data_IF_923605190404
#
_entry.id   IF_923605190404
#
_cell.length_a   1.000
_cell.length_b   1.000
_cell.length_c   1.000
_cell.angle_alpha   90.00
_cell.angle_beta   90.00
_cell.angle_gamma   90.00
#
_symmetry.space_group_name_H-M   'P 1'
#
loop_
_entity.id
_entity.type
_entity.pdbx_description
1 polymer ?
#
# COMPACT_ATOMS: atom_id res chain seq x y z
N UNK A 1 -33.54 2.89 -12.50
CA UNK A 1 -32.49 4.07 -12.65
C UNK A 1 -31.84 3.82 -11.39
N UNK A 2 -31.33 2.40 -11.48
CA UNK A 2 -30.00 2.43 -10.15
C UNK A 2 -29.29 0.97 -10.71
N UNK A 3 -28.40 0.84 -12.07
CA UNK A 3 -27.29 -0.04 -12.44
C UNK A 3 -26.19 0.33 -13.03
N UNK A 4 -25.70 2.04 -12.67
CA UNK A 4 -24.51 2.15 -13.43
C UNK A 4 -23.70 2.29 -11.98
N UNK A 5 -23.36 2.61 -11.25
CA UNK A 5 -22.49 2.91 -10.15
C UNK A 5 -21.33 1.77 -9.88
N UNK A 6 -22.21 0.79 -9.92
CA UNK A 6 -20.99 -0.57 -9.90
C UNK A 6 -19.79 -0.85 -10.55
N UNK A 7 -20.02 -0.40 -12.02
CA UNK A 7 -18.65 -0.82 -13.01
C UNK A 7 -17.37 0.20 -12.88
N UNK A 8 -17.71 1.39 -12.60
CA UNK A 8 -16.63 2.34 -11.90
C UNK A 8 -15.79 1.97 -10.60
N UNK A 9 -16.22 1.37 -9.55
CA UNK A 9 -15.61 1.15 -8.70
C UNK A 9 -14.71 -0.28 -8.88
N UNK A 10 -15.10 -0.99 -9.53
CA UNK A 10 -14.38 -2.30 -10.01
C UNK A 10 -12.99 -2.06 -11.09
N UNK A 11 -13.28 -1.18 -11.79
CA UNK A 11 -11.92 -1.04 -12.70
C UNK A 11 -10.87 -0.05 -11.80
N UNK A 12 -11.39 1.02 -10.71
CA UNK A 12 -10.49 1.40 -10.39
C UNK A 12 -9.68 0.42 -9.29
N UNK A 13 -10.04 -0.27 -8.60
CA UNK A 13 -9.80 -1.61 -7.45
C UNK A 13 -9.05 -2.40 -8.48
N UNK A 14 -9.09 -2.96 -9.22
CA UNK A 14 -8.47 -3.25 -10.58
C UNK A 14 -7.01 -3.21 -11.26
N UNK A 15 -6.86 -1.56 -11.14
CA UNK A 15 -5.90 -1.02 -11.84
C UNK A 15 -4.94 -0.84 -10.78
N UNK A 16 -5.27 -0.41 -9.52
CA UNK A 16 -4.19 -0.54 -8.11
C UNK A 16 -3.86 -1.82 -7.79
N UNK A 17 -4.61 -2.76 -8.20
CA UNK A 17 -3.90 -4.20 -7.65
C UNK A 17 -3.10 -4.74 -8.73
N UNK A 18 -3.18 -4.15 -10.20
CA UNK A 18 -2.30 -4.51 -11.35
C UNK A 18 -1.14 -3.80 -10.88
N UNK A 19 -0.79 -2.34 -10.45
CA UNK A 19 0.29 -1.91 -10.55
C UNK A 19 0.70 -2.47 -9.33
N UNK A 20 0.52 -3.26 -7.99
CA UNK A 20 1.32 -3.55 -7.10
C UNK A 20 1.76 -5.23 -7.43
N UNK A 21 0.72 -5.76 -8.34
CA UNK A 21 1.38 -7.09 -9.12
C UNK A 21 2.34 -7.12 -10.13
N UNK A 22 2.29 -6.21 -11.01
CA UNK A 22 3.43 -5.54 -12.01
C UNK A 22 4.56 -5.48 -11.27
N UNK A 23 4.70 -4.52 -10.37
CA UNK A 23 5.73 -3.88 -9.25
C UNK A 23 6.80 -5.48 -8.57
N UNK A 24 5.73 -6.78 -8.82
CA UNK A 24 6.47 -7.84 -7.78
C UNK A 24 6.59 -9.03 -8.96
N UNK A 25 6.16 -8.84 -9.99
CA UNK A 25 6.41 -9.95 -10.98
C UNK A 25 7.60 -9.18 -11.96
N UNK A 26 8.21 -8.86 -11.67
CA UNK A 26 9.16 -8.29 -12.86
C UNK A 26 9.06 -8.13 -14.17
N UNK A 27 7.49 -8.02 -14.64
CA UNK A 27 7.90 -7.75 -16.00
C UNK A 27 8.42 -6.77 -16.55
N UNK A 28 9.06 -6.32 -17.10
CA UNK A 28 9.89 -5.47 -18.04
C UNK A 28 9.05 -5.35 -19.04
N UNK A 29 7.87 -5.24 -19.40
CA UNK A 29 7.36 -4.66 -20.95
C UNK A 29 6.03 -3.24 -20.40
N UNK A 30 6.28 -2.62 -20.97
CA UNK A 30 5.59 -1.47 -21.05
C UNK A 30 4.60 -0.89 -19.83
N UNK A 31 6.23 -0.48 -18.94
CA UNK A 31 5.70 0.98 -18.16
C UNK A 31 5.54 2.41 -19.08
N UNK A 32 4.30 2.39 -19.20
CA UNK A 32 4.25 4.13 -19.08
C UNK A 32 4.97 4.65 -18.39
N UNK A 33 5.99 5.54 -18.62
CA UNK A 33 6.92 6.29 -17.76
C UNK A 33 6.52 7.24 -16.66
N UNK A 34 5.74 6.44 -15.84
CA UNK A 34 4.68 6.96 -14.46
C UNK A 34 6.26 7.22 -13.48
N UNK A 35 6.26 9.03 -13.50
CA UNK A 35 7.23 9.44 -12.76
C UNK A 35 7.61 8.78 -11.02
N UNK A 36 8.71 8.49 -10.76
CA UNK A 36 7.92 7.35 -9.49
C UNK A 36 7.76 8.38 -8.46
N UNK A 37 6.54 8.35 -8.05
CA UNK A 37 5.95 9.11 -6.78
C UNK A 37 6.98 9.21 -5.96
N UNK A 38 7.37 10.58 -5.53
CA UNK A 38 8.38 10.31 -4.36
C UNK A 38 7.99 10.16 -3.16
N UNK A 39 8.52 9.19 -2.00
CA UNK A 39 7.73 8.87 -0.83
C UNK A 39 8.13 10.31 0.06
N UNK A 40 7.45 10.44 1.22
CA UNK A 40 7.06 11.67 2.23
C UNK A 40 8.80 12.03 2.73
N UNK A 41 9.42 11.41 2.69
CA UNK A 41 10.90 11.29 3.04
C UNK A 41 11.45 12.30 1.88
N UNK A 42 11.63 11.78 1.00
CA UNK A 42 12.13 12.51 -0.84
C UNK A 42 11.68 13.61 -0.76
N UNK A 43 10.11 13.96 -0.70
CA UNK A 43 9.66 14.81 -1.06
C UNK A 43 10.34 15.83 -0.03
N UNK A 44 9.92 15.84 1.42
CA UNK A 44 10.95 16.66 2.31
C UNK A 44 11.98 16.51 2.23
N UNK A 45 13.25 15.98 1.96
CA UNK A 45 14.62 15.66 1.51
C UNK A 45 14.78 16.86 0.35
N UNK A 46 13.98 17.30 -1.00
CA UNK A 46 14.10 17.55 -1.87
C UNK A 46 13.65 18.97 -1.94
N UNK A 47 12.68 19.30 -1.04
CA UNK A 47 12.15 20.31 -1.05
C UNK A 47 12.69 21.66 -0.73
N UNK A 48 13.04 23.01 -1.55
CA UNK A 48 13.53 23.92 -0.64
C UNK A 48 12.98 24.45 0.49
N UNK A 49 11.15 24.41 0.10
CA UNK A 49 10.36 24.95 1.13
C UNK A 49 9.58 23.64 1.24
N UNK A 50 8.86 24.07 2.93
CA UNK A 50 7.54 23.18 2.90
C UNK A 50 7.16 23.82 4.16
N UNK A 51 6.00 24.39 3.64
CA UNK A 51 4.76 25.08 4.43
C UNK A 51 3.53 24.30 5.15
N UNK A 52 2.65 24.68 6.16
CA UNK A 52 1.88 24.24 6.08
C UNK A 52 0.85 25.25 6.29
N UNK A 53 -0.25 25.28 6.06
CA UNK A 53 -1.19 26.16 5.61
C UNK A 53 -3.09 25.58 5.10
N UNK A 54 -3.43 26.33 5.01
CA UNK A 54 -5.12 25.77 4.72
C UNK A 54 -5.04 27.04 2.72
N UNK A 55 -5.36 25.68 2.17
CA UNK A 55 -5.68 26.70 1.06
C UNK A 55 -7.32 27.29 1.08
N UNK A 56 -6.64 28.76 0.61
CA UNK A 56 -7.74 30.07 0.75
C UNK A 56 -8.24 29.71 -0.82
N UNK A 57 -7.85 29.66 -2.09
CA UNK A 57 -8.05 29.95 -3.55
C UNK A 57 -7.30 29.08 -4.33
N UNK A 58 -7.77 28.34 -5.45
CA UNK A 58 -7.22 27.76 -6.30
C UNK A 58 -7.83 28.65 -7.48
N UNK A 59 -6.77 29.13 -8.75
CA UNK A 59 -7.21 29.43 -9.94
C UNK A 59 -6.68 28.98 -10.96
N UNK A 60 -7.37 28.92 -12.40
CA UNK A 60 -6.25 29.20 -13.42
C UNK A 60 -5.98 30.08 -13.87
N UNK A 61 -4.17 29.91 -14.78
CA UNK A 61 -4.17 31.25 -14.79
C UNK A 61 -3.32 30.96 -16.22
N UNK A 62 -3.99 29.80 -17.39
CA UNK A 62 -4.09 29.85 -18.02
C UNK A 62 -3.16 28.45 -19.04
N UNK A 63 -3.04 28.28 -20.28
CA UNK A 63 -1.92 26.98 -20.48
C UNK A 63 -1.03 27.09 -20.17
N UNK A 64 -0.40 26.22 -20.21
CA UNK A 64 1.25 25.86 -19.88
C UNK A 64 2.07 24.94 -20.95
N UNK A 65 3.49 24.59 -20.50
CA UNK A 65 4.26 23.93 -20.71
C UNK A 65 5.22 23.34 -19.55
N UNK A 66 5.30 21.94 -19.49
CA UNK A 66 6.07 21.32 -18.68
C UNK A 66 7.62 20.38 -19.14
N UNK A 67 8.36 20.50 -19.08
CA UNK A 67 9.41 19.98 -19.94
C UNK A 67 9.87 18.81 -19.00
N UNK A 68 9.85 17.58 -19.53
CA UNK A 68 10.07 16.35 -18.63
C UNK A 68 10.74 15.24 -19.56
N UNK A 69 11.95 15.13 -19.04
CA UNK A 69 13.13 14.54 -19.83
C UNK A 69 13.01 14.72 -21.16
N UNK A 70 13.31 16.08 -21.81
CA UNK A 70 13.65 16.26 -22.68
C UNK A 70 12.23 16.67 -23.75
N UNK A 71 11.19 15.80 -23.06
CA UNK A 71 10.00 16.13 -23.70
C UNK A 71 9.36 17.16 -23.25
N UNK A 72 8.44 18.00 -23.98
CA UNK A 72 7.81 19.56 -23.46
C UNK A 72 6.22 18.79 -23.59
N UNK A 73 5.91 18.63 -22.74
CA UNK A 73 4.09 18.24 -22.39
C UNK A 73 2.76 19.83 -21.73
N UNK A 74 2.23 19.84 -22.76
CA UNK A 74 1.40 20.71 -22.18
C UNK A 74 0.69 20.71 -21.31
N UNK A 75 0.60 21.91 -20.48
CA UNK A 75 0.04 22.00 -18.96
C UNK A 75 -0.96 22.80 -18.91
N UNK A 76 -1.93 23.09 -18.24
CA UNK A 76 -2.54 23.60 -17.11
C UNK A 76 -2.28 24.19 -15.68
N UNK A 77 -2.18 25.74 -16.13
CA UNK A 77 -1.24 26.35 -14.67
C UNK A 77 -2.19 27.09 -13.91
N UNK A 78 -1.96 26.76 -12.69
CA UNK A 78 -2.58 27.36 -11.77
C UNK A 78 -1.83 28.34 -10.82
N UNK A 79 -2.61 29.27 -10.09
CA UNK A 79 -2.39 29.78 -8.81
C UNK A 79 -3.20 29.50 -7.72
N UNK A 80 -2.28 28.84 -6.70
CA UNK A 80 -2.69 28.81 -5.12
C UNK A 80 -2.39 30.19 -4.24
N UNK A 81 -3.64 30.20 -3.42
CA UNK A 81 -3.46 31.20 -2.19
C UNK A 81 -3.74 30.31 -1.17
N UNK A 82 -2.63 30.64 -0.43
CA UNK A 82 -2.49 29.61 1.20
C UNK A 82 -2.08 30.72 2.31
N UNK A 83 -2.84 30.54 3.46
CA UNK A 83 -3.11 30.98 4.83
C UNK A 83 -1.80 29.75 5.26
N UNK A 84 -0.89 30.22 5.97
CA UNK A 84 0.49 29.45 6.01
C UNK A 84 0.56 29.53 7.36
N UNK A 85 0.19 28.85 8.11
CA UNK A 85 0.44 28.66 9.64
C UNK A 85 1.62 28.27 10.72
N UNK A 86 2.49 27.74 9.76
CA UNK A 86 3.80 27.05 9.65
C UNK A 86 4.89 26.94 8.40
N UNK A 87 6.06 27.75 8.83
CA UNK A 87 7.00 27.06 7.69
C UNK A 87 7.92 26.26 8.18
N UNK A 88 7.90 24.98 8.05
CA UNK A 88 8.61 23.65 8.25
C UNK A 88 10.13 23.23 7.72
N UNK A 89 10.19 24.03 6.83
CA UNK A 89 12.04 23.87 6.36
C UNK A 89 11.71 25.39 5.19
N UNK A 90 12.96 25.52 5.25
CA UNK A 90 13.13 26.52 4.34
C UNK A 90 13.34 28.12 4.77
N UNK A 91 13.15 29.25 4.17
CA UNK A 91 13.17 30.35 4.83
C UNK A 91 11.61 30.77 5.25
N UNK A 92 11.14 31.46 6.33
CA UNK A 92 9.97 31.66 6.67
C UNK A 92 9.38 32.86 5.75
N UNK A 93 7.81 32.59 4.87
CA UNK A 93 6.84 33.14 4.35
C UNK A 93 6.03 33.92 4.67
N UNK A 94 5.58 34.64 4.07
CA UNK A 94 4.42 35.56 4.56
C UNK A 94 3.32 34.71 5.04
N UNK A 95 2.12 35.44 6.13
CA UNK A 95 0.76 34.25 6.90
C UNK A 95 0.03 34.13 5.30
N UNK A 96 0.45 35.24 4.49
CA UNK A 96 -0.48 34.61 2.95
C UNK A 96 0.71 34.69 1.59
N UNK A 97 0.80 33.53 1.39
CA UNK A 97 1.59 33.18 0.34
C UNK A 97 1.34 32.80 -0.60
N UNK A 98 1.60 33.31 -2.45
CA UNK A 98 0.63 32.84 -3.53
C UNK A 98 2.19 32.11 -4.02
N UNK A 99 1.73 31.01 -4.79
CA UNK A 99 2.46 30.04 -5.50
C UNK A 99 1.95 29.70 -6.80
N UNK A 100 2.28 29.29 -8.16
CA UNK A 100 1.98 28.71 -8.92
C UNK A 100 2.32 27.33 -9.18
N UNK A 101 1.65 27.40 -9.70
CA UNK A 101 1.81 25.22 -10.72
C UNK A 101 0.92 24.93 -11.31
N UNK A 102 1.72 23.95 -12.36
CA UNK A 102 1.48 23.38 -13.56
C UNK A 102 0.65 22.10 -13.57
N UNK A 103 -0.27 21.59 -14.07
CA UNK A 103 -0.79 20.14 -14.19
C UNK A 103 -0.89 19.76 -15.27
N UNK A 104 -0.86 18.62 -15.67
CA UNK A 104 -0.18 18.14 -17.22
C UNK A 104 -1.81 17.87 -17.67
N UNK A 105 -1.49 18.87 -18.98
CA UNK A 105 -2.97 18.54 -19.75
C UNK A 105 -4.33 17.24 -20.03
N UNK A 106 -2.84 15.83 -19.91
CA UNK A 106 -3.42 14.69 -20.60
C UNK A 106 -4.29 14.01 -19.16
N UNK A 107 -5.53 13.40 -19.45
CA UNK A 107 -6.29 13.26 -19.60
C UNK A 107 -6.52 12.33 -17.58
N UNK A 108 -5.47 11.53 -17.59
CA UNK A 108 -5.31 10.76 -16.56
C UNK A 108 -4.25 11.04 -15.41
N UNK A 109 -3.39 12.35 -15.59
CA UNK A 109 -2.76 12.94 -14.25
C UNK A 109 -3.21 14.03 -13.77
N UNK A 110 -3.87 14.88 -14.71
CA UNK A 110 -4.20 16.12 -13.87
C UNK A 110 -5.61 15.76 -12.95
N UNK A 111 -6.06 14.88 -12.53
CA UNK A 111 -7.02 14.94 -11.57
C UNK A 111 -6.00 14.22 -10.05
N UNK A 112 -5.24 13.77 -10.54
CA UNK A 112 -4.76 13.64 -9.12
C UNK A 112 -4.29 14.61 -8.38
N UNK A 113 -3.10 15.65 -9.25
CA UNK A 113 -2.75 17.01 -8.89
C UNK A 113 -3.97 18.39 -8.59
N UNK A 114 -5.06 17.91 -9.17
CA UNK A 114 -6.19 18.91 -9.11
C UNK A 114 -7.29 18.23 -7.75
N UNK A 115 -7.02 17.47 -7.28
CA UNK A 115 -7.53 16.63 -6.01
C UNK A 115 -6.62 17.25 -4.82
N UNK A 116 -5.70 17.33 -4.81
CA UNK A 116 -4.85 17.29 -3.76
C UNK A 116 -5.19 19.01 -3.31
N UNK A 117 -5.14 19.79 -4.50
CA UNK A 117 -5.47 21.33 -3.29
C UNK A 117 -6.44 21.73 -3.86
N UNK A 118 -7.74 21.57 -2.90
CA UNK A 118 -8.85 21.74 -3.22
C UNK A 118 -9.19 23.08 -2.01
N UNK A 119 -9.61 24.02 -2.65
CA UNK A 119 -9.76 25.22 -1.71
C UNK A 119 -10.77 24.51 -0.04
N UNK A 120 -10.11 25.23 0.68
CA UNK A 120 -10.60 25.14 2.22
C UNK A 120 -9.89 23.99 2.88
N UNK A 121 -9.27 23.04 2.25
CA UNK A 121 -8.28 22.18 2.77
C UNK A 121 -6.90 22.58 3.04
N UNK A 122 -6.63 21.57 4.33
CA UNK A 122 -5.30 21.93 5.14
C UNK A 122 -4.38 21.27 5.03
N UNK A 123 -3.32 21.46 4.83
CA UNK A 123 -2.09 20.62 3.70
C UNK A 123 -0.67 21.39 4.12
N UNK A 124 0.09 20.28 3.87
CA UNK A 124 1.75 20.34 3.97
C UNK A 124 1.85 20.06 2.52
N UNK A 125 2.40 20.96 1.82
CA UNK A 125 2.74 21.67 0.44
C UNK A 125 4.43 21.45 0.43
N UNK A 126 5.09 20.81 -0.70
CA UNK A 126 6.56 21.13 -0.82
C UNK A 126 6.89 21.73 -1.62
N UNK A 127 7.49 22.30 -1.88
CA UNK A 127 7.92 23.43 -3.03
C UNK A 127 9.45 23.50 -3.42
N UNK A 128 9.99 23.54 -4.64
CA UNK A 128 11.24 24.50 -5.10
C UNK A 128 11.28 25.51 -5.28
N UNK A 129 12.15 26.06 -5.19
CA UNK A 129 12.77 27.62 -5.56
C UNK A 129 12.58 27.51 -6.91
N UNK A 130 12.25 28.68 -7.47
CA UNK A 130 12.47 28.83 -9.24
C UNK A 130 13.35 30.30 -9.17
N UNK A 131 13.36 30.74 -10.87
CA UNK A 131 13.61 32.33 -10.73
C UNK A 131 12.40 33.07 -10.94
N UNK A 132 11.10 32.76 -10.93
CA UNK A 132 9.54 33.71 -10.73
C UNK A 132 9.00 32.74 -9.44
N UNK A 133 9.54 32.88 -8.25
CA UNK A 133 8.74 32.26 -7.16
C UNK A 133 9.10 30.56 -6.75
N UNK A 134 7.95 29.74 -6.72
CA UNK A 134 7.87 28.47 -6.21
C UNK A 134 7.00 27.36 -7.18
N UNK A 135 7.32 26.45 -7.57
CA UNK A 135 6.75 25.59 -7.94
C UNK A 135 6.49 24.37 -6.99
N UNK A 136 6.07 23.45 -7.22
CA UNK A 136 5.37 21.76 -6.42
C UNK A 136 7.01 21.14 -6.64
N UNK A 137 7.68 20.44 -5.43
CA UNK A 137 8.80 19.38 -5.82
C UNK A 137 8.30 18.41 -6.33
N UNK A 138 7.21 17.90 -6.67
CA UNK A 138 6.46 16.58 -7.41
C UNK A 138 5.33 16.99 -8.15
N UNK A 139 5.09 17.60 -9.26
CA UNK A 139 3.98 17.48 -9.77
C UNK A 139 2.43 16.06 -9.48
N UNK A 140 3.06 14.91 -9.09
CA UNK A 140 2.51 13.59 -8.38
C UNK A 140 2.04 13.71 -7.39
N UNK A 141 2.81 14.16 -6.58
CA UNK A 141 2.65 14.40 -5.24
C UNK A 141 2.90 15.45 -4.71
N UNK A 142 2.22 16.67 -5.25
CA UNK A 142 2.48 18.53 -4.41
C UNK A 142 2.57 18.59 -2.70
N UNK A 143 1.47 17.57 -2.19
CA UNK A 143 0.92 18.21 -0.71
C UNK A 143 0.40 17.09 -0.09
N UNK A 144 0.35 16.67 0.91
CA UNK A 144 0.15 15.62 1.56
C UNK A 144 -1.13 16.59 2.78
N UNK A 145 -2.69 15.83 3.01
CA UNK A 145 -3.49 16.56 3.80
C UNK A 145 -2.65 16.38 5.08
N UNK A 146 -3.33 17.70 5.79
CA UNK A 146 -2.69 17.84 7.16
C UNK A 146 -4.20 18.25 8.11
N UNK A 147 -3.81 18.96 9.02
CA UNK A 147 -4.47 18.90 10.17
C UNK A 147 -3.92 20.63 11.08
N UNK A 148 -4.72 21.41 11.23
CA UNK A 148 -4.49 22.64 12.11
C UNK A 148 -4.84 21.90 13.61
N UNK A 149 -5.39 21.09 13.77
CA UNK A 149 -5.93 20.78 15.42
C UNK A 149 -4.89 19.63 15.65
N UNK A 150 -4.12 19.85 17.09
CA UNK A 150 -3.43 18.66 17.49
C UNK A 150 -4.16 17.20 18.23
N UNK A 151 -3.67 16.22 18.17
CA UNK A 151 -4.42 14.90 18.73
C UNK A 151 -4.55 15.39 20.01
N UNK A 152 -3.96 16.12 20.91
CA UNK A 152 -5.12 15.68 22.34
C UNK A 152 -3.49 16.00 22.96
N UNK A 153 -3.40 17.17 24.44
CA UNK A 153 -2.19 17.05 24.96
C UNK A 153 -1.67 15.26 25.69
N UNK A 154 -1.89 14.48 25.62
CA UNK A 154 -2.03 13.27 25.87
C UNK A 154 -1.37 12.56 24.64
N UNK A 155 -0.74 13.14 23.87
CA UNK A 155 0.03 12.81 22.65
C UNK A 155 1.01 13.39 23.20
N UNK A 156 2.44 12.30 23.44
CA UNK A 156 3.64 13.29 23.77
C UNK A 156 4.72 12.00 23.15
N UNK A 157 4.49 12.21 21.11
CA UNK A 157 5.95 11.52 20.58
C UNK A 157 6.71 12.51 21.41
N UNK A 158 7.91 12.27 21.51
CA UNK A 158 9.55 13.01 21.50
C UNK A 158 9.93 12.91 20.14
N UNK A 159 9.61 14.01 18.95
CA UNK A 159 9.44 14.18 17.55
C UNK A 159 11.27 14.91 17.71
N UNK A 160 12.25 14.16 16.64
CA UNK A 160 13.11 14.77 16.31
C UNK A 160 12.57 16.74 16.02
N UNK A 161 13.35 17.26 15.82
CA UNK A 161 12.76 18.72 15.07
C UNK A 161 13.30 18.65 14.12
N UNK A 162 13.92 17.96 13.30
CA UNK A 162 13.88 17.83 11.90
C UNK A 162 12.49 17.82 10.90
N UNK A 163 12.76 18.38 9.46
CA UNK A 163 11.71 18.99 8.81
C UNK A 163 10.49 17.85 8.57
N UNK A 164 11.10 16.00 7.90
CA UNK A 164 10.61 14.62 8.37
C UNK A 164 9.50 14.47 9.13
N UNK A 165 10.46 14.64 10.58
CA UNK A 165 9.27 14.34 11.79
C UNK A 165 7.93 15.55 11.94
N UNK A 166 8.60 16.77 11.91
CA UNK A 166 7.27 17.82 11.72
C UNK A 166 6.01 17.33 10.91
N UNK A 167 6.69 17.00 9.49
CA UNK A 167 5.72 16.73 8.46
C UNK A 167 5.05 15.23 9.21
N UNK A 168 5.51 14.50 9.24
CA UNK A 168 4.86 13.26 9.62
C UNK A 168 4.27 13.83 10.74
N UNK A 169 4.20 14.84 12.16
CA UNK A 169 3.10 15.02 13.09
C UNK A 169 2.13 15.75 12.31
N UNK A 170 2.61 16.11 11.46
CA UNK A 170 1.04 17.44 10.94
C UNK A 170 0.21 16.12 9.89
N UNK A 171 0.33 14.90 9.58
CA UNK A 171 -0.08 13.85 8.64
C UNK A 171 -0.80 13.37 9.82
N UNK A 172 0.13 12.69 10.78
CA UNK A 172 -0.84 12.47 12.37
C UNK A 172 -2.06 12.77 12.77
N UNK A 173 -1.82 13.94 12.94
CA UNK A 173 -2.64 15.10 13.59
C UNK A 173 -3.52 15.15 12.30
N UNK A 174 -3.63 15.23 11.42
CA UNK A 174 -4.87 14.60 10.38
C UNK A 174 -5.74 13.28 10.35
N UNK A 175 -4.65 12.51 11.01
CA UNK A 175 -5.89 11.00 11.31
C UNK A 175 -6.43 11.34 12.45
N UNK A 176 -6.25 11.72 13.48
CA UNK A 176 -6.68 12.22 14.88
C UNK A 176 -8.10 12.88 14.70
N UNK A 177 -8.39 14.09 13.11
CA UNK A 177 -9.30 14.31 13.40
C UNK A 177 -10.61 14.13 12.57
N UNK A 178 -11.74 14.51 12.57
CA UNK A 178 -13.06 14.38 12.50
C UNK A 178 -12.97 14.33 10.52
N UNK A 179 -11.98 13.54 9.72
CA UNK A 179 -11.88 14.06 8.31
C UNK A 179 -13.02 13.03 7.57
N UNK A 180 -13.37 13.56 5.80
CA UNK A 180 -14.24 12.96 5.50
C UNK A 180 -13.87 11.28 5.38
N UNK A 181 -14.30 10.12 4.92
CA UNK A 181 -13.54 9.05 4.15
C UNK A 181 -13.16 9.29 3.24
N UNK A 182 -13.36 10.16 1.93
CA UNK A 182 -12.30 10.51 1.20
C UNK A 182 -11.37 10.74 1.14
N UNK A 183 -11.07 12.11 2.24
CA UNK A 183 -9.96 12.90 3.29
C UNK A 183 -8.79 11.62 3.88
N UNK A 184 -9.54 10.64 4.44
CA UNK A 184 -8.92 9.32 5.08
C UNK A 184 -8.09 8.36 3.81
N UNK A 185 -9.18 8.08 2.82
CA UNK A 185 -8.74 7.33 1.74
C UNK A 185 -7.21 7.86 1.06
N UNK A 186 -7.24 9.69 0.84
CA UNK A 186 -5.83 9.65 0.21
C UNK A 186 -5.17 9.87 1.20
N UNK A 187 -4.84 9.82 2.64
CA UNK A 187 -3.69 9.61 3.82
C UNK A 187 -3.40 8.02 3.18
N UNK A 188 -4.12 7.13 2.94
CA UNK A 188 -4.00 5.80 2.73
C UNK A 188 -2.99 5.88 1.61
N UNK A 189 -3.37 6.43 0.41
CA UNK A 189 -1.80 6.73 -0.39
C UNK A 189 -0.65 6.79 -0.12
N UNK A 190 -0.94 8.12 0.98
CA UNK A 190 0.14 8.42 1.34
C UNK A 190 1.30 7.23 2.48
N UNK A 191 0.31 6.44 2.80
CA UNK A 191 1.28 5.78 3.91
C UNK A 191 1.71 4.29 3.30
N UNK A 192 0.69 4.04 2.47
CA UNK A 192 1.33 2.61 1.16
C UNK A 192 2.28 3.12 0.86
N UNK A 193 3.66 4.41 0.61
CA UNK A 193 4.34 5.03 0.11
C UNK A 193 5.55 5.48 1.29
N UNK A 194 5.56 5.37 2.17
CA UNK A 194 6.36 5.33 2.90
C UNK A 194 7.25 3.96 2.86
N UNK A 195 8.16 4.12 2.44
CA UNK A 195 9.66 3.25 2.15
C UNK A 195 10.55 3.46 3.47
N UNK A 196 10.11 4.61 4.66
CA UNK A 196 11.01 4.40 5.54
C UNK A 196 10.67 4.49 7.08
N UNK A 197 11.35 3.20 7.05
CA UNK A 197 11.02 2.31 8.61
C UNK A 197 11.29 3.59 9.60
N UNK A 198 11.80 4.40 9.27
CA UNK A 198 12.22 6.11 10.23
C UNK A 198 10.89 6.47 10.91
N UNK A 199 9.88 6.11 10.00
CA UNK A 199 8.19 5.95 10.69
C UNK A 199 7.48 5.44 11.66
N UNK A 200 8.60 4.40 11.48
CA UNK A 200 7.66 3.23 12.53
C UNK A 200 7.10 3.99 14.15
N UNK A 201 8.10 4.47 14.62
CA UNK A 201 7.33 4.87 15.77
C UNK A 201 6.27 5.70 15.64
N UNK A 202 5.99 6.71 14.98
CA UNK A 202 5.24 7.40 14.33
C UNK A 202 3.52 6.28 14.01
N UNK A 203 3.66 5.58 13.88
CA UNK A 203 2.92 4.56 12.95
C UNK A 203 2.12 3.62 14.27
N UNK A 204 3.32 3.25 15.04
CA UNK A 204 2.89 2.51 16.11
C UNK A 204 1.82 3.66 17.35
N UNK A 205 2.55 4.46 17.10
CA UNK A 205 1.66 5.31 18.42
C UNK A 205 0.26 5.97 17.73
N UNK A 206 0.12 6.09 16.00
CA UNK A 206 -1.28 6.31 15.60
C UNK A 206 -2.31 5.17 16.10
N UNK A 207 -1.94 3.50 15.93
CA UNK A 207 -2.27 3.05 16.18
C UNK A 207 -3.25 2.84 17.71
N UNK A 208 -2.63 3.72 18.78
CA UNK A 208 -3.52 3.81 19.56
C UNK A 208 -4.64 5.01 19.90
N UNK A 209 -4.85 5.41 19.02
CA UNK A 209 -5.74 6.67 18.42
C UNK A 209 -7.03 6.61 17.91
N UNK A 210 -7.82 6.69 18.52
CA UNK A 210 -8.90 6.08 18.56
C UNK A 210 -10.08 6.07 17.30
N UNK A 211 -9.56 7.12 16.39
CA UNK A 211 -10.21 7.50 14.90
C UNK A 211 -9.26 6.33 14.06
N UNK A 212 -8.38 6.12 14.44
CA UNK A 212 -7.68 5.06 13.46
C UNK A 212 -7.49 3.89 13.80
N UNK A 213 -7.63 3.42 15.21
CA UNK A 213 -8.00 1.64 15.62
C UNK A 213 -9.57 1.62 15.45
N UNK A 214 -10.31 2.75 15.66
CA UNK A 214 -12.16 2.64 14.71
C UNK A 214 -11.99 1.84 13.38
N UNK A 215 -10.96 2.45 12.74
CA UNK A 215 -10.95 2.61 11.21
C UNK A 215 -10.33 1.34 10.51
N UNK A 216 -10.78 0.49 9.94
CA UNK A 216 -9.87 -0.77 9.64
C UNK A 216 -8.77 -0.87 8.76
N UNK A 217 -9.77 0.09 7.36
CA UNK A 217 -8.83 0.54 6.55
C UNK A 217 -7.08 1.06 6.90
N UNK A 218 -7.34 2.13 7.75
CA UNK A 218 -5.97 2.61 8.08
C UNK A 218 -5.08 1.60 9.68
N UNK A 219 -6.14 1.37 10.16
CA UNK A 219 -5.08 -0.33 10.87
C UNK A 219 -4.48 -1.23 10.23
N UNK A 220 -5.19 -1.70 8.85
CA UNK A 220 -4.63 -2.66 7.96
C UNK A 220 -3.65 -2.14 7.32
N UNK A 221 -3.27 -0.37 6.70
CA UNK A 221 -2.48 -0.25 5.83
C UNK A 221 -1.20 -0.13 7.05
N UNK A 222 -1.51 0.57 8.59
CA UNK A 222 -0.21 0.68 9.21
C UNK A 222 0.25 -0.92 9.66
N UNK A 223 -0.63 -1.11 10.08
CA UNK A 223 0.25 -3.03 10.64
C UNK A 223 1.05 -3.57 9.18
N UNK A 224 0.62 -3.43 8.20
CA UNK A 224 1.24 -4.18 6.79
C UNK A 224 2.66 -3.14 6.59
N UNK A 225 2.42 -1.94 6.81
CA UNK A 225 3.88 -1.26 6.91
C UNK A 225 4.71 -1.68 7.84
N UNK A 226 3.91 -1.84 8.91
CA UNK A 226 5.19 -2.33 10.39
C UNK A 226 5.30 -3.91 10.24
N UNK A 227 4.69 -4.82 9.82
CA UNK A 227 5.15 -5.81 9.54
C UNK A 227 6.03 -5.95 8.47
N UNK A 228 6.14 -4.99 7.52
CA UNK A 228 6.98 -5.14 5.97
C UNK A 228 8.35 -4.34 6.55
N UNK A 229 8.12 -3.68 7.44
CA UNK A 229 9.86 -3.36 8.44
C UNK A 229 10.08 -4.43 9.26
N UNK A 230 9.57 -5.40 10.04
CA UNK A 230 9.99 -6.17 10.32
C UNK A 230 9.64 -6.18 11.73
N UNK A 231 8.83 -4.98 12.24
CA UNK A 231 8.29 -4.55 13.53
C UNK A 231 7.24 -5.69 13.55
N UNK A 232 7.57 -6.77 14.83
CA UNK A 232 7.06 -7.93 15.40
C UNK A 232 6.11 -7.64 16.45
N UNK A 233 6.33 -6.15 17.08
CA UNK A 233 5.52 -5.49 18.46
C UNK A 233 3.55 -5.41 17.67
N UNK A 234 3.52 -5.10 16.57
CA UNK A 234 1.94 -5.26 15.65
C UNK A 234 1.89 -6.71 15.61
N UNK A 235 2.02 -7.54 15.76
CA UNK A 235 1.69 -9.20 15.00
C UNK A 235 -0.01 -9.51 16.13
N UNK A 236 0.08 -9.26 17.47
CA UNK A 236 -1.00 -9.76 17.93
C UNK A 236 -1.98 -8.64 17.56
N UNK A 237 -1.80 -7.64 16.85
CA UNK A 237 -2.90 -6.70 15.87
C UNK A 237 -3.06 -7.29 14.78
N UNK A 238 -2.75 -7.81 14.23
CA UNK A 238 -2.53 -7.96 12.53
C UNK A 238 -3.09 -9.23 12.85
N UNK A 239 -2.68 -10.60 13.89
CA UNK A 239 -3.47 -11.57 13.87
C UNK A 239 -5.32 -11.10 14.27
N UNK A 240 -5.42 -10.32 15.24
CA UNK A 240 -6.23 -10.24 15.76
C UNK A 240 -7.41 -9.68 14.32
N UNK A 241 -6.76 -9.02 13.40
CA UNK A 241 -7.36 -8.32 12.36
C UNK A 241 -7.53 -9.38 11.21
N UNK A 242 -6.54 -10.39 11.40
CA UNK A 242 -6.74 -11.62 9.92
C UNK A 242 -7.53 -11.91 10.58
N UNK A 243 -8.29 -12.40 11.72
CA UNK A 243 -9.06 -13.41 11.88
C UNK A 243 -10.20 -13.41 12.91
N UNK A 244 -10.57 -11.68 12.77
CA UNK A 244 -11.36 -11.31 13.15
C UNK A 244 -12.98 -11.71 12.02
N UNK A 245 -13.72 -12.26 11.47
CA UNK A 245 -14.45 -12.03 10.52
C UNK A 245 -15.64 -10.52 10.38
N UNK A 246 -15.71 -10.18 11.54
CA UNK A 246 -16.29 -8.63 11.57
C UNK A 246 -15.83 -7.99 10.76
N UNK A 247 -14.31 -7.69 10.91
CA UNK A 247 -13.71 -6.36 10.36
C UNK A 247 -13.57 -6.94 9.20
N UNK A 248 -14.52 -5.96 7.99
CA UNK A 248 -14.70 -5.95 6.58
C UNK A 248 -13.75 -4.18 6.22
N UNK A 249 -13.17 -4.15 5.32
CA UNK A 249 -12.80 -3.17 4.72
C UNK A 249 -12.71 -2.91 3.18
N UNK A 250 -13.41 -2.01 2.74
CA UNK A 250 -13.76 -1.78 1.52
C UNK A 250 -12.56 -1.27 0.99
N UNK A 251 -11.89 -0.68 0.87
CA UNK A 251 -10.92 0.04 0.43
C UNK A 251 -9.52 -1.04 0.57
N UNK A 252 -9.04 -1.25 1.72
CA UNK A 252 -7.76 -1.91 1.90
C UNK A 252 -8.12 -3.97 2.54
N UNK A 253 -8.14 -4.28 1.45
CA UNK A 253 -8.08 -5.68 1.70
C UNK A 253 -7.65 -6.39 2.90
N UNK A 254 -7.93 -7.57 3.49
CA UNK A 254 -6.97 -8.33 4.21
C UNK A 254 -5.77 -9.27 3.31
N UNK A 255 -6.38 -9.05 2.37
CA UNK A 255 -5.11 -9.52 1.44
C UNK A 255 -3.70 -8.94 0.97
N UNK A 256 -3.69 -7.42 1.88
CA UNK A 256 -2.59 -6.76 1.80
C UNK A 256 -1.95 -6.89 3.27
N UNK A 257 -2.76 -7.23 4.31
CA UNK A 257 -2.30 -8.04 5.71
C UNK A 257 -1.46 -9.41 5.86
N UNK A 258 -2.21 -9.96 4.68
CA UNK A 258 -1.42 -11.27 4.73
C UNK A 258 -0.54 -11.41 3.34
N UNK A 259 -0.49 -10.44 2.79
CA UNK A 259 1.27 -10.45 2.15
C UNK A 259 2.23 -9.78 3.19
N UNK A 260 1.90 -8.93 3.81
CA UNK A 260 2.71 -8.14 5.09
C UNK A 260 3.38 -9.14 5.79
N UNK A 261 2.51 -10.33 6.56
CA UNK A 261 2.88 -11.69 7.01
C UNK A 261 3.65 -12.46 6.21
N UNK A 262 3.41 -12.52 5.05
CA UNK A 262 4.23 -13.37 4.28
C UNK A 262 5.57 -12.81 3.88
N UNK A 263 5.60 -11.72 4.17
CA UNK A 263 7.42 -11.07 4.37
C UNK A 263 7.83 -11.78 5.45
N UNK A 264 7.45 -11.77 6.47
CA UNK A 264 8.16 -12.01 7.49
C UNK A 264 9.04 -13.80 7.81
N UNK A 265 9.36 -14.22 8.58
CA UNK A 265 10.43 -15.03 8.44
C UNK A 265 9.15 -16.07 8.67
N UNK A 266 9.94 -17.84 7.71
CA UNK A 266 8.70 -18.78 7.36
C UNK A 266 8.43 -19.62 8.78
N UNK A 267 9.28 -19.09 10.27
CA UNK A 267 8.39 -19.74 11.39
C UNK A 267 7.51 -18.79 12.17
N UNK A 268 7.10 -17.61 11.72
CA UNK A 268 6.32 -16.68 11.78
C UNK A 268 5.18 -17.22 11.02
N UNK A 269 5.81 -16.94 9.89
CA UNK A 269 4.60 -16.23 8.29
C UNK A 269 3.81 -18.38 8.00
N UNK A 270 4.58 -19.12 7.84
CA UNK A 270 4.04 -20.28 7.73
C UNK A 270 2.52 -20.91 8.47
N UNK A 271 2.89 -20.64 10.17
CA UNK A 271 1.46 -20.88 10.98
C UNK A 271 0.37 -20.06 10.58
N UNK A 272 0.81 -18.86 10.72
CA UNK A 272 -0.54 -17.35 9.99
C UNK A 272 -0.86 -18.07 8.77
N UNK A 273 -0.06 -18.22 7.93
CA UNK A 273 -0.72 -18.86 6.72
C UNK A 273 -1.12 -19.40 6.19
N UNK A 274 -0.89 -20.56 7.31
CA UNK A 274 -2.00 -22.06 7.20
C UNK A 274 -2.87 -21.70 7.84
N UNK A 275 -3.35 -20.75 9.07
CA UNK A 275 -4.75 -20.31 9.60
C UNK A 275 -5.63 -19.89 8.45
N UNK A 276 -4.90 -18.92 7.97
CA UNK A 276 -5.89 -17.97 6.87
C UNK A 276 -6.05 -18.90 5.43
N UNK A 277 -5.39 -19.84 5.13
CA UNK A 277 -6.06 -20.98 4.27
C UNK A 277 -7.55 -22.11 4.77
N UNK A 278 -8.01 -21.39 5.93
CA UNK A 278 -9.09 -22.30 7.04
C UNK A 278 -9.80 -21.28 6.90
N UNK A 279 -9.60 -20.13 6.59
CA UNK A 279 -11.33 -18.87 6.64
C UNK A 279 -11.94 -19.18 6.16
N UNK A 280 -13.37 -18.81 6.26
CA UNK A 280 -14.67 -19.11 5.08
C UNK A 280 -14.39 -17.98 4.11
N UNK A 281 -13.79 -17.26 4.14
CA UNK A 281 -13.30 -16.09 2.57
C UNK A 281 -12.61 -16.84 1.67
N UNK A 282 -13.37 -17.37 0.65
CA UNK A 282 -12.29 -17.79 -0.68
C UNK A 282 -11.17 -16.66 -1.08
N UNK A 283 -11.55 -15.21 -1.03
CA UNK A 283 -10.34 -14.25 -1.17
C UNK A 283 -9.29 -14.47 -0.12
N UNK A 284 -9.53 -14.25 0.96
CA UNK A 284 -8.50 -14.35 2.16
C UNK A 284 -7.67 -16.03 1.97
N UNK A 285 -8.14 -16.91 1.43
CA UNK A 285 -7.68 -18.11 1.54
C UNK A 285 -6.98 -18.39 0.15
N UNK A 286 -7.07 -17.61 -0.85
CA UNK A 286 -6.61 -17.48 -2.35
C UNK A 286 -5.10 -16.81 -2.12
N UNK A 287 -5.23 -15.40 -1.13
CA UNK A 287 -4.33 -14.71 -1.20
C UNK A 287 -3.39 -14.97 -0.08
N UNK A 288 -3.65 -16.26 0.72
CA UNK A 288 -2.61 -16.76 1.86
C UNK A 288 -2.03 -18.27 0.77
N UNK A 289 -2.37 -18.54 -0.15
CA UNK A 289 -2.20 -19.57 -1.22
C UNK A 289 -0.93 -19.51 -2.38
N UNK A 290 -1.36 -18.00 -2.68
CA UNK A 290 -0.48 -17.29 -3.06
C UNK A 290 1.03 -16.87 -2.93
N UNK A 291 0.99 -15.79 -1.25
CA UNK A 291 1.60 -15.72 -0.42
C UNK A 291 2.50 -16.77 -0.25
N UNK A 292 2.35 -17.96 0.43
CA UNK A 292 2.90 -19.00 0.62
C UNK A 292 4.34 -19.38 0.06
N UNK A 293 3.88 -19.16 -1.31
CA UNK A 293 4.99 -19.08 -2.45
C UNK A 293 6.57 -18.48 -2.00
N UNK A 294 6.27 -16.98 -1.67
CA UNK A 294 7.21 -15.86 -1.13
C UNK A 294 8.10 -16.73 -0.03
N UNK A 295 7.59 -17.47 1.43
CA UNK A 295 8.00 -18.07 2.14
C UNK A 295 9.58 -18.81 1.60
N UNK A 296 9.55 -19.18 0.55
CA UNK A 296 10.47 -19.97 -0.35
C UNK A 296 11.29 -21.23 0.88
N UNK A 297 10.28 -21.76 1.39
CA UNK A 297 9.74 -23.07 2.45
C UNK A 297 9.57 -24.50 2.48
N UNK A 298 10.31 -25.44 2.53
CA UNK A 298 9.48 -26.89 2.79
C UNK A 298 8.54 -26.89 3.20
N UNK A 299 8.24 -26.64 4.52
CA UNK A 299 7.00 -26.10 5.62
C UNK A 299 5.93 -25.41 4.57
N UNK A 300 6.06 -24.77 3.53
CA UNK A 300 4.56 -23.83 2.59
C UNK A 300 4.68 -25.12 1.59
N UNK A 301 5.48 -25.89 1.20
CA UNK A 301 4.56 -27.26 0.40
C UNK A 301 4.07 -27.97 1.06
N UNK A 302 4.26 -28.20 2.58
CA UNK A 302 3.04 -28.87 3.10
C UNK A 302 2.10 -28.86 3.50
N UNK A 303 1.99 -27.44 3.51
CA UNK A 303 0.87 -26.38 3.55
C UNK A 303 -0.35 -26.61 2.44
N UNK A 304 0.40 -26.15 1.14
CA UNK A 304 0.25 -25.68 -0.06
C UNK A 304 -0.86 -27.14 -0.45
N UNK A 305 -0.13 -28.64 -0.06
CA UNK A 305 -0.42 -29.44 -0.52
C UNK A 305 -1.44 -30.10 0.63
N UNK A 306 -1.84 -29.55 1.79
CA UNK A 306 -3.09 -29.86 2.56
C UNK A 306 -4.26 -28.89 1.86
N UNK A 307 -4.09 -28.01 0.97
CA UNK A 307 -5.09 -27.01 0.48
C UNK A 307 -5.76 -27.11 -0.81
N UNK A 308 -4.92 -28.57 -1.18
CA UNK A 308 -5.33 -28.88 -2.97
C UNK A 308 -6.52 -29.02 -2.96
N UNK A 309 -7.16 -29.50 -2.10
CA UNK A 309 -8.96 -29.86 -2.19
C UNK A 309 -9.56 -28.82 -1.58
N UNK A 310 -9.11 -27.34 -1.56
CA UNK A 310 -10.55 -26.17 -1.13
C UNK A 310 -11.77 -26.34 -1.61
N UNK A 311 -12.43 -26.06 -1.57
CA UNK A 311 -14.20 -25.77 -2.32
C UNK A 311 -13.92 -24.85 -3.41
N UNK A 312 -13.24 -23.99 -3.26
CA UNK A 312 -12.63 -22.80 -4.08
C UNK A 312 -11.82 -23.04 -5.52
N UNK A 313 -12.27 -22.98 -6.46
CA UNK A 313 -11.83 -23.31 -7.63
C UNK A 313 -10.50 -22.15 -8.17
N UNK A 314 -10.70 -21.36 -7.16
CA UNK A 314 -9.20 -20.24 -7.85
C UNK A 314 -8.62 -20.36 -6.93
N UNK A 315 -8.82 -20.73 -5.57
CA UNK A 315 -7.89 -21.55 -4.39
C UNK A 315 -7.17 -22.39 -5.20
N UNK A 316 -7.53 -23.36 -5.23
CA UNK A 316 -6.87 -24.77 -6.11
C UNK A 316 -6.04 -24.51 -7.35
N UNK A 317 -6.55 -23.08 -8.09
CA UNK A 317 -5.48 -22.70 -8.76
C UNK A 317 -4.29 -22.06 -8.23
N UNK A 318 -4.36 -20.97 -7.48
CA UNK A 318 -3.41 -20.50 -6.67
C UNK A 318 -2.72 -21.68 -6.17
N UNK A 319 -2.68 -22.59 -5.49
CA UNK A 319 -2.14 -23.62 -4.33
C UNK A 319 -1.59 -24.27 -5.82
N UNK A 320 -1.79 -24.70 -6.88
CA UNK A 320 -1.14 -25.64 -8.13
C UNK A 320 0.11 -24.52 -8.68
N UNK A 321 -0.16 -23.29 -9.10
CA UNK A 321 0.49 -22.38 -9.28
C UNK A 321 1.79 -22.40 -8.22
N UNK A 322 1.49 -21.93 -7.18
CA UNK A 322 2.53 -22.10 -5.82
C UNK A 322 3.07 -23.56 -5.62
N UNK A 323 2.87 -24.47 -5.76
CA UNK A 323 3.23 -25.53 -5.36
C UNK A 323 4.65 -25.79 -6.96
N UNK A 324 3.67 -25.29 -8.33
CA UNK A 324 5.09 -25.55 -9.45
C UNK A 324 6.08 -24.09 -9.11
N UNK A 325 5.58 -23.31 -8.37
CA UNK A 325 7.36 -22.39 -8.28
C UNK A 325 7.96 -22.81 -7.75
N UNK A 326 7.47 -23.11 -6.60
CA UNK A 326 7.85 -24.09 -5.10
C UNK A 326 9.29 -25.09 -5.74
N UNK A 327 8.17 -25.80 -6.04
CA UNK A 327 9.26 -26.72 -6.53
C UNK A 327 9.87 -26.80 -8.14
N UNK A 328 9.53 -26.11 -8.61
CA UNK A 328 10.49 -25.58 -10.04
C UNK A 328 9.39 -26.38 -11.43
N UNK A 329 8.38 -27.36 -11.10
CA UNK A 329 7.54 -28.07 -11.37
C UNK A 329 6.69 -27.16 -12.64
N UNK A 330 6.90 -26.23 -13.16
CA UNK A 330 5.99 -25.20 -13.79
C UNK A 330 5.08 -25.95 -14.92
N UNK A 331 5.47 -27.27 -15.44
CA UNK A 331 4.89 -28.06 -16.69
C UNK A 331 3.06 -28.69 -15.67
N UNK A 332 2.91 -28.77 -14.17
CA UNK A 332 2.41 -28.94 -13.94
C UNK A 332 1.57 -27.89 -13.25
N UNK A 333 1.24 -26.57 -13.38
CA UNK A 333 0.46 -25.65 -13.49
C UNK A 333 -0.38 -25.80 -14.63
N UNK A 334 -1.82 -25.29 -13.80
CA UNK A 334 -2.95 -25.03 -15.10
C UNK A 334 -2.52 -23.95 -15.64
N UNK A 335 -3.18 -23.63 -16.90
CA UNK A 335 -3.07 -22.38 -17.73
C UNK A 335 -3.99 -21.54 -17.71
N UNK A 336 -5.44 -22.26 -16.84
CA UNK A 336 -6.71 -21.65 -16.81
C UNK A 336 -7.64 -22.03 -16.04
N UNK A 337 -8.10 -21.55 -15.17
CA UNK A 337 -9.41 -21.72 -14.12
C UNK A 337 -10.01 -22.41 -14.91
N UNK A 338 -10.93 -21.94 -16.05
CA UNK A 338 -12.11 -22.58 -16.70
C UNK A 338 -11.81 -23.42 -18.09
N UNK A 339 -10.91 -23.63 -18.30
CA UNK A 339 -10.28 -24.27 -19.95
C UNK A 339 -9.65 -25.21 -19.77
N UNK A 340 -8.30 -25.16 -18.49
CA UNK A 340 -7.53 -26.02 -18.42
C UNK A 340 -8.53 -27.75 -18.85
N UNK A 341 -7.79 -28.57 -19.78
CA UNK A 341 -8.20 -29.95 -20.22
C UNK A 341 -6.95 -30.85 -19.32
N UNK A 342 -5.78 -30.20 -18.91
CA UNK A 342 -5.34 -30.84 -17.83
C UNK A 342 -5.19 -30.70 -16.54
N UNK A 343 -6.25 -29.96 -15.86
CA UNK A 343 -6.99 -29.44 -14.45
C UNK A 343 -6.74 -30.93 -13.64
N UNK A 344 -7.31 -32.05 -14.10
CA UNK A 344 -7.23 -33.33 -13.01
C UNK A 344 -5.96 -33.77 -13.46
N UNK A 345 -5.39 -33.83 -14.14
CA UNK A 345 -3.50 -34.16 -14.44
C UNK A 345 -2.71 -33.34 -13.15
N UNK A 346 -3.20 -32.36 -13.36
CA UNK A 346 -1.96 -31.16 -12.54
C UNK A 346 -2.56 -31.84 -10.95
N UNK A 347 -3.83 -32.23 -10.61
CA UNK A 347 -3.86 -32.09 -9.29
C UNK A 347 -3.91 -33.55 -8.67
N UNK A 348 -4.23 -34.64 -9.54
CA UNK A 348 -3.10 -35.82 -9.75
C UNK A 348 -1.68 -36.12 -9.36
N UNK A 349 -1.21 -35.16 -10.10
CA UNK A 349 0.51 -35.07 -10.12
C UNK A 349 0.64 -34.43 -8.46
N UNK A 350 -0.20 -33.51 -7.86
CA UNK A 350 0.23 -32.78 -6.97
C UNK A 350 -0.38 -34.09 -5.61
N UNK A 351 -1.13 -34.76 -5.47
CA UNK A 351 -1.58 -35.62 -4.72
C UNK A 351 -0.08 -36.47 -4.73
N UNK A 352 -0.26 -37.31 -6.10
CA UNK A 352 1.05 -38.44 -5.90
C UNK A 352 2.31 -37.64 -5.63
N UNK A 353 2.49 -36.78 -5.53
CA UNK A 353 3.78 -35.85 -5.37
C UNK A 353 4.04 -36.23 -3.33
N UNK A 354 2.56 -35.45 -3.37
CA UNK A 354 2.50 -35.40 -1.79
C UNK A 354 2.74 -36.95 -1.02
N UNK A 355 2.21 -37.72 -1.43
CA UNK A 355 2.24 -39.48 -0.75
C UNK A 355 3.88 -39.81 -0.62
N UNK A 356 4.31 -39.58 -2.23
CA UNK A 356 5.87 -39.48 -2.33
C UNK A 356 6.47 -39.01 -1.63
N UNK A 357 6.23 -37.66 -1.20
CA UNK A 357 6.90 -37.01 -0.31
C UNK A 357 6.78 -37.49 1.36
N UNK A 358 5.63 -37.85 1.91
CA UNK A 358 4.97 -38.93 3.19
C UNK A 358 6.14 -39.95 3.45
N UNK A 359 6.18 -40.48 2.31
CA UNK A 359 6.61 -41.88 2.30
C UNK A 359 8.20 -41.98 2.26
N UNK A 360 9.06 -40.82 1.56
CA UNK A 360 10.55 -40.44 2.17
C UNK A 360 10.53 -39.78 3.24
N UNK A 361 9.51 -39.05 3.98
CA UNK A 361 10.51 -38.97 5.34
C UNK A 361 9.79 -40.00 6.24
N UNK A 362 8.83 -40.57 5.85
CA UNK A 362 8.91 -42.21 6.74
C UNK A 362 9.88 -42.48 6.62
N UNK A 363 10.59 -43.56 5.27
CA UNK A 363 11.89 -43.92 5.32
C UNK A 363 13.13 -43.73 6.19
N UNK A 364 13.06 -41.98 6.09
CA UNK A 364 14.02 -41.37 7.05
C UNK A 364 13.94 -41.75 8.31
N UNK A 365 13.25 -41.48 8.99
CA UNK A 365 12.79 -41.61 10.08
C UNK A 365 13.06 -42.87 11.09
N UNK A 366 13.13 -44.34 10.51
CA UNK A 366 13.34 -45.68 10.34
C UNK A 366 14.54 -45.84 10.64
N UNK A 367 15.68 -45.21 9.66
CA UNK A 367 16.54 -45.44 9.58
C UNK A 367 17.67 -44.93 10.62
N UNK A 368 17.18 -43.80 11.50
CA UNK A 368 17.74 -43.19 12.68
C UNK A 368 16.77 -43.90 14.29
N UNK A 369 16.62 -45.15 14.55
CA UNK A 369 16.60 -45.87 15.18
C UNK A 369 17.62 -45.58 16.30
N UNK A 370 17.12 -45.51 17.75
CA UNK A 370 18.30 -45.41 18.75
C UNK A 370 19.08 -46.61 18.65
N UNK A 371 20.69 -46.06 18.65
CA UNK A 371 21.64 -46.90 19.00
C UNK A 371 22.29 -47.12 20.73
#
# INVERSE_FOLDING_TARGET
MAKTDSLCSNAFVKSANLALAAFLLGASSVSADLAPTLSTKNLTERADLIVVGKIERVQESGPGNIAVRGANYPTQDYSADISVDETVKGEPVPRRFTFTFSVPSADEWGNVARGSLLPNTYRVIFLNKTATGYRFTSPYSPSIPASSKSCGPDWQIKLREDAYSKVLERVLNFLCTDSTSEEKQSVFLILNWWEDSSAAPFLKAALSLPGVNSNPNLRFAIVSDLLHWKDLSVLPVAEQDLFDQSVQSSFYPKSNLVLAVSSLEPQISIPLLSRVLKLPDPDERLAAARFLEYTNSQAALDVLLSALDDPDRQVQFAVMQSLGNLTKQHQWRPTSIESDSRWDACIKHWREFDEQTKTRLRSSRSVTGPG
#
